data_IF_939140247044
#
_entry.id   IF_939140247044
#
_cell.length_a   1.000
_cell.length_b   1.000
_cell.length_c   1.000
_cell.angle_alpha   90.00
_cell.angle_beta   90.00
_cell.angle_gamma   90.00
#
_symmetry.space_group_name_H-M   'P 1'
#
loop_
_entity.id
_entity.type
_entity.pdbx_description
1 polymer ?
#
# COMPACT_ATOMS: atom_id res chain seq x y z
N UNK A 1 3.91 -35.77 8.01
CA UNK A 1 4.83 -34.82 8.68
C UNK A 1 5.54 -33.90 8.14
N UNK A 2 6.55 -33.77 7.27
CA UNK A 2 7.12 -32.69 7.00
C UNK A 2 6.07 -31.68 5.34
N UNK A 3 5.38 -32.45 4.90
CA UNK A 3 4.80 -31.93 3.81
C UNK A 3 3.48 -31.63 4.92
N UNK A 4 3.05 -31.88 5.85
CA UNK A 4 2.02 -30.88 7.04
C UNK A 4 2.30 -29.80 7.74
N UNK A 5 3.38 -29.77 8.00
CA UNK A 5 4.58 -28.55 8.04
C UNK A 5 4.61 -27.18 7.40
N UNK A 6 5.03 -27.86 5.77
CA UNK A 6 5.11 -26.87 4.88
C UNK A 6 3.76 -25.94 5.07
N UNK A 7 2.82 -27.26 4.27
CA UNK A 7 1.28 -26.88 4.05
C UNK A 7 0.66 -25.53 5.38
N UNK A 8 0.94 -25.83 6.87
CA UNK A 8 0.34 -24.93 7.60
C UNK A 8 1.30 -23.55 7.65
N UNK A 9 2.26 -23.71 7.10
CA UNK A 9 3.32 -22.80 7.58
C UNK A 9 2.77 -21.55 5.85
N UNK A 10 2.68 -22.27 4.88
CA UNK A 10 2.18 -21.86 3.99
C UNK A 10 0.50 -20.97 4.03
N UNK A 11 -0.43 -21.63 4.88
CA UNK A 11 -1.29 -20.99 5.53
C UNK A 11 -1.17 -20.15 6.00
N UNK A 12 -0.29 -19.96 7.12
CA UNK A 12 -0.27 -18.74 8.17
C UNK A 12 0.55 -17.62 7.23
N UNK A 13 1.12 -17.99 6.46
CA UNK A 13 1.68 -17.07 5.54
C UNK A 13 0.61 -16.37 4.67
N UNK A 14 -0.47 -17.03 3.88
CA UNK A 14 -1.24 -16.20 3.50
C UNK A 14 -2.32 -15.49 4.44
N UNK A 15 -2.53 -15.96 5.90
CA UNK A 15 -3.59 -15.13 6.66
C UNK A 15 -2.48 -14.15 7.09
N UNK A 16 -1.40 -13.99 6.91
CA UNK A 16 -0.52 -12.64 7.42
C UNK A 16 -0.57 -11.45 5.74
N UNK A 17 -0.42 -12.35 5.07
CA UNK A 17 -0.18 -11.35 3.58
C UNK A 17 -1.88 -10.70 3.82
N UNK A 18 -3.07 -11.72 3.57
CA UNK A 18 -3.97 -11.10 3.75
C UNK A 18 -4.68 -9.93 4.65
N UNK A 19 -4.28 -10.05 6.20
CA UNK A 19 -4.35 -8.84 7.22
C UNK A 19 -3.34 -7.74 6.59
N UNK A 20 -2.28 -7.59 6.13
CA UNK A 20 -1.32 -6.71 5.40
C UNK A 20 -2.78 -6.21 4.23
N UNK A 21 -2.99 -7.17 3.50
CA UNK A 21 -3.88 -6.05 2.52
C UNK A 21 -4.89 -5.43 2.83
N UNK A 22 -5.73 -5.94 3.79
CA UNK A 22 -6.91 -5.44 4.84
C UNK A 22 -6.25 -3.64 5.63
N UNK A 23 -4.97 -3.53 5.76
CA UNK A 23 -4.50 -2.79 6.60
C UNK A 23 -4.18 -1.59 5.25
N UNK A 24 -3.20 -1.81 4.36
CA UNK A 24 -2.94 -1.23 3.29
C UNK A 24 -4.63 -0.98 2.50
N UNK A 25 -5.48 -1.50 1.83
CA UNK A 25 -6.46 -0.92 1.89
C UNK A 25 -7.00 0.42 2.67
N UNK A 26 -6.76 0.12 4.66
CA UNK A 26 -7.62 1.05 5.27
C UNK A 26 -6.88 2.03 4.88
N UNK A 27 -5.56 1.76 4.91
CA UNK A 27 -4.96 3.33 4.89
C UNK A 27 -4.82 4.11 3.35
N UNK A 28 -5.66 3.33 1.97
CA UNK A 28 -5.48 3.51 0.95
C UNK A 28 -7.22 5.14 0.92
N UNK A 29 -8.30 3.84 1.71
CA UNK A 29 -9.69 4.76 2.08
C UNK A 29 -9.07 6.11 2.91
N UNK A 30 -8.50 5.89 3.80
CA UNK A 30 -7.69 7.38 4.56
C UNK A 30 -6.99 8.37 4.02
N UNK A 31 -5.95 7.89 3.14
CA UNK A 31 -5.67 9.02 2.06
C UNK A 31 -6.38 9.52 0.81
N UNK A 32 -7.21 8.72 0.91
CA UNK A 32 -8.49 9.34 -0.14
C UNK A 32 -9.04 10.16 0.51
N UNK A 33 -9.74 10.00 1.96
CA UNK A 33 -10.37 11.17 2.57
C UNK A 33 -9.64 12.59 3.11
N UNK A 34 -8.19 12.16 3.16
CA UNK A 34 -7.01 13.49 3.39
C UNK A 34 -6.73 14.10 1.96
N UNK A 35 -7.10 13.48 0.88
CA UNK A 35 -6.79 14.22 -0.30
C UNK A 35 -8.24 14.71 -0.78
N UNK A 36 -9.34 14.53 -0.48
CA UNK A 36 -10.75 14.71 -0.82
C UNK A 36 -11.21 14.14 -2.04
N UNK A 37 -10.62 12.58 -2.71
CA UNK A 37 -10.62 11.75 -3.61
C UNK A 37 -11.51 10.61 -2.98
N UNK A 38 -12.43 10.63 -4.44
CA UNK A 38 -13.18 9.30 -4.19
C UNK A 38 -12.28 7.98 -3.72
N UNK A 39 -12.66 7.40 -3.05
CA UNK A 39 -12.25 6.09 -1.92
C UNK A 39 -11.74 5.15 -3.11
N UNK A 40 -12.87 5.09 -4.30
CA UNK A 40 -12.83 3.44 -4.84
C UNK A 40 -11.69 3.70 -6.19
N UNK A 41 -11.55 5.02 -6.51
CA UNK A 41 -11.05 5.80 -7.77
C UNK A 41 -9.08 5.85 -7.36
N UNK A 42 -9.31 6.18 -6.34
CA UNK A 42 -7.59 6.78 -6.08
C UNK A 42 -6.55 5.89 -5.89
N UNK A 43 -5.73 6.29 -7.04
CA UNK A 43 -4.86 4.86 -7.89
C UNK A 43 -3.51 5.46 -6.37
N UNK A 44 -2.65 4.34 -5.56
CA UNK A 44 -1.81 4.22 -4.90
C UNK A 44 -0.29 4.25 -6.01
N UNK A 45 -0.35 4.23 -6.86
CA UNK A 45 0.56 4.43 -7.88
C UNK A 45 0.65 6.00 -8.22
N UNK A 46 -0.14 6.49 -8.65
CA UNK A 46 -0.30 7.71 -9.11
C UNK A 46 0.11 8.81 -8.04
N UNK A 47 -0.65 8.84 -7.07
CA UNK A 47 -0.60 9.60 -5.82
C UNK A 47 0.96 9.57 -5.20
N UNK A 48 1.76 8.49 -5.06
CA UNK A 48 3.21 7.84 -4.81
C UNK A 48 4.29 8.43 -5.93
N UNK A 49 3.37 8.50 -7.70
CA UNK A 49 4.84 8.98 -8.08
C UNK A 49 4.24 10.81 -8.64
N UNK A 50 3.20 11.03 -8.38
CA UNK A 50 3.29 12.45 -8.18
C UNK A 50 3.68 12.97 -6.90
N UNK A 51 4.09 12.36 -5.69
CA UNK A 51 4.46 12.79 -4.56
C UNK A 51 5.95 13.01 -4.88
N UNK A 52 6.61 11.46 -5.23
CA UNK A 52 7.92 11.82 -5.27
C UNK A 52 8.12 12.54 -6.38
N UNK A 53 7.87 12.73 -7.86
CA UNK A 53 7.86 14.14 -8.89
C UNK A 53 8.23 15.43 -8.18
N UNK A 54 7.21 15.38 -7.56
CA UNK A 54 6.88 17.25 -7.07
C UNK A 54 7.81 17.20 -5.96
N UNK A 55 8.35 16.50 -4.98
CA UNK A 55 9.91 16.40 -4.33
C UNK A 55 10.85 16.26 -4.78
N UNK A 56 10.82 15.63 -5.71
CA UNK A 56 12.16 15.65 -6.70
C UNK A 56 12.50 17.40 -7.21
N UNK A 57 11.29 17.78 -8.17
CA UNK A 57 11.80 19.36 -8.65
C UNK A 57 11.58 20.45 -7.25
N UNK A 58 10.76 20.24 -6.24
CA UNK A 58 11.04 20.85 -5.18
C UNK A 58 12.28 20.83 -4.54
N UNK A 59 13.31 19.87 -4.40
CA UNK A 59 14.13 19.62 -4.11
C UNK A 59 15.51 20.53 -4.83
N UNK A 60 15.02 20.19 -6.02
CA UNK A 60 16.48 20.50 -7.02
C UNK A 60 16.24 22.55 -7.50
N UNK A 61 14.71 22.44 -6.50
CA UNK A 61 14.52 24.27 -7.12
C UNK A 61 15.26 24.91 -5.95
N UNK A 62 15.64 24.13 -4.89
CA UNK A 62 16.63 24.81 -3.74
C UNK A 62 17.80 24.92 -3.57
N UNK A 63 18.35 24.10 -4.93
CA UNK A 63 19.67 24.36 -4.93
C UNK A 63 20.12 25.40 -5.71
#
# INVERSE_FOLDING_TARGET
>A
ILLQNVCQGSLNALKDLQKEFVTIEKKKEELADYFCEDRKKLSLEDVFSTMKTFREIFLKALQ
#
